data_IF_226624997879
#
_entry.id   IF_226624997879
#
_cell.length_a   1.000
_cell.length_b   1.000
_cell.length_c   1.000
_cell.angle_alpha   90.00
_cell.angle_beta   90.00
_cell.angle_gamma   90.00
#
_symmetry.space_group_name_H-M   'P 1'
#
loop_
_entity.id
_entity.type
_entity.pdbx_description
1 polymer ?
#
# COMPACT_ATOMS: atom_id res chain seq x y z
N UNK A 1 29.47 -17.67 16.34
CA UNK A 1 27.86 -17.46 15.84
C UNK A 1 27.65 -16.45 14.54
N UNK A 2 27.95 -16.84 13.61
CA UNK A 2 28.25 -15.77 12.38
C UNK A 2 26.44 -14.95 11.99
N UNK A 3 26.35 -13.78 12.49
CA UNK A 3 25.10 -13.19 12.06
C UNK A 3 24.33 -13.49 10.74
N UNK A 4 23.71 -13.95 10.62
CA UNK A 4 23.16 -13.74 8.84
C UNK A 4 22.57 -12.77 8.52
N UNK A 5 23.37 -11.54 8.69
CA UNK A 5 23.39 -10.39 8.06
C UNK A 5 22.40 -9.54 8.68
N UNK A 6 22.57 -8.01 8.34
CA UNK A 6 21.41 -7.24 8.81
C UNK A 6 20.20 -6.69 7.92
N UNK A 7 19.31 -7.24 9.13
CA UNK A 7 17.87 -6.59 8.54
C UNK A 7 17.81 -4.95 8.58
N UNK A 8 17.31 -4.56 7.00
CA UNK A 8 17.36 -3.09 7.35
C UNK A 8 15.76 -2.70 6.98
N UNK A 9 15.39 -2.15 7.87
CA UNK A 9 13.63 -1.86 8.27
C UNK A 9 13.78 -0.44 7.22
N UNK A 10 14.56 0.44 7.67
CA UNK A 10 13.83 2.28 6.84
C UNK A 10 15.29 2.58 6.58
N UNK A 11 15.41 3.61 5.78
CA UNK A 11 16.21 4.77 5.79
C UNK A 11 15.29 6.24 6.37
N UNK A 12 16.44 6.92 7.41
CA UNK A 12 15.99 7.89 8.17
C UNK A 12 17.09 9.12 7.84
N UNK A 13 16.74 10.05 8.77
CA UNK A 13 17.59 11.41 8.67
C UNK A 13 18.62 11.11 10.14
N UNK A 14 20.05 11.31 9.89
CA UNK A 14 21.10 10.69 10.44
C UNK A 14 20.25 12.12 11.83
N UNK A 15 20.99 11.35 12.95
CA UNK A 15 20.23 11.90 14.37
C UNK A 15 19.08 12.02 14.66
N UNK A 16 18.09 11.72 14.04
CA UNK A 16 16.48 11.15 14.68
C UNK A 16 16.63 9.65 15.42
N UNK A 17 15.58 10.66 16.63
CA UNK A 17 15.83 9.10 18.13
C UNK A 17 15.25 8.17 17.34
N UNK A 18 15.44 6.83 18.06
CA UNK A 18 15.03 5.61 17.90
C UNK A 18 13.80 5.47 18.79
N UNK A 19 12.21 5.32 18.88
CA UNK A 19 11.27 4.96 19.82
C UNK A 19 12.08 4.05 21.23
N UNK A 20 12.04 4.38 22.45
CA UNK A 20 12.79 3.60 23.27
C UNK A 20 12.50 2.22 23.15
N UNK A 21 10.93 2.09 23.34
CA UNK A 21 10.02 0.88 23.31
C UNK A 21 10.31 -0.15 21.50
N UNK A 22 10.94 0.85 21.08
CA UNK A 22 10.68 -0.06 19.25
C UNK A 22 11.31 -1.33 19.54
N UNK A 23 10.76 -2.33 18.64
CA UNK A 23 10.78 -3.84 18.82
C UNK A 23 11.13 -4.13 17.03
N UNK A 24 12.33 -4.88 16.88
CA UNK A 24 12.58 -5.16 15.34
C UNK A 24 11.22 -6.45 15.40
N UNK A 25 11.74 -7.04 13.91
CA UNK A 25 10.97 -8.46 13.70
C UNK A 25 12.00 -9.32 14.27
N UNK A 26 11.35 -10.41 14.69
CA UNK A 26 11.61 -11.59 15.11
C UNK A 26 11.04 -12.23 16.51
N UNK A 27 11.65 -13.56 17.06
CA UNK A 27 10.97 -14.06 18.20
C UNK A 27 11.91 -14.08 18.85
N UNK A 28 12.26 -14.35 20.40
CA UNK A 28 12.22 -12.75 21.01
C UNK A 28 12.65 -11.37 19.61
N UNK A 29 11.79 -10.35 20.11
CA UNK A 29 11.47 -8.80 19.27
C UNK A 29 13.04 -8.71 18.98
N UNK A 30 13.57 -8.33 17.81
CA UNK A 30 15.05 -7.95 17.58
C UNK A 30 15.66 -6.39 18.40
N UNK A 31 16.93 -6.13 18.59
CA UNK A 31 17.00 -4.82 19.15
C UNK A 31 17.49 -4.27 18.04
N UNK A 32 17.27 -2.75 17.81
CA UNK A 32 16.69 -1.94 16.88
C UNK A 32 18.28 -1.53 17.06
N UNK A 33 19.36 -0.81 16.19
CA UNK A 33 20.18 0.11 16.12
C UNK A 33 20.18 1.11 14.80
N UNK A 34 21.14 2.31 14.74
CA UNK A 34 21.17 3.08 13.52
C UNK A 34 22.51 2.87 13.43
N UNK A 35 22.34 2.79 11.64
CA UNK A 35 23.95 2.61 10.65
C UNK A 35 23.72 3.99 10.28
N UNK A 36 25.23 5.01 10.86
CA UNK A 36 24.81 6.14 10.41
C UNK A 36 25.86 6.52 9.36
N UNK A 37 25.59 7.03 8.22
CA UNK A 37 26.22 7.79 7.10
C UNK A 37 25.84 8.78 6.48
N UNK A 38 26.26 9.79 6.57
CA UNK A 38 27.04 11.53 6.10
C UNK A 38 25.44 11.79 6.98
N UNK A 39 24.38 12.45 6.58
CA UNK A 39 23.34 13.05 6.52
C UNK A 39 21.99 12.31 7.15
N UNK A 40 22.46 10.52 6.70
CA UNK A 40 21.15 9.50 6.85
C UNK A 40 21.49 8.46 7.67
N UNK A 41 20.65 7.60 7.88
CA UNK A 41 21.17 6.22 9.09
C UNK A 41 20.16 5.46 8.80
N UNK A 42 20.61 4.03 8.60
CA UNK A 42 19.38 2.94 8.24
C UNK A 42 19.26 2.68 9.51
N UNK A 43 17.96 2.31 10.01
CA UNK A 43 17.34 1.43 11.15
C UNK A 43 17.64 -0.22 10.76
N UNK A 44 18.66 -0.75 11.64
CA UNK A 44 18.55 -1.82 11.57
C UNK A 44 18.61 -2.99 12.72
N UNK A 45 18.38 -4.30 12.28
CA UNK A 45 18.49 -5.60 13.80
C UNK A 45 19.78 -6.41 12.70
N UNK A 46 20.03 -7.48 14.03
CA UNK A 46 20.38 -8.83 13.44
C UNK A 46 19.11 -8.98 12.56
N UNK A 47 19.65 -9.92 11.50
CA UNK A 47 18.55 -10.78 10.89
C UNK A 47 18.20 -12.03 11.66
N UNK A 48 16.68 -12.06 11.59
CA UNK A 48 16.55 -13.65 12.82
C UNK A 48 16.24 -14.71 11.98
N UNK A 49 16.84 -15.87 12.35
CA UNK A 49 17.20 -17.12 12.06
C UNK A 49 15.65 -17.40 11.47
N UNK A 50 15.98 -17.93 10.00
CA UNK A 50 14.91 -18.53 9.31
C UNK A 50 13.86 -17.58 9.41
N UNK A 51 14.23 -16.13 8.53
CA UNK A 51 13.25 -14.82 8.22
C UNK A 51 12.05 -15.52 7.16
N UNK A 52 10.95 -15.55 7.59
CA UNK A 52 9.80 -15.94 6.61
C UNK A 52 8.93 -14.30 6.86
N UNK A 53 7.92 -14.50 6.02
CA UNK A 53 6.88 -13.96 5.62
C UNK A 53 5.78 -13.80 6.49
N UNK A 54 5.64 -14.64 7.67
CA UNK A 54 4.80 -14.66 8.69
C UNK A 54 4.05 -13.41 8.95
N UNK A 55 2.74 -13.52 9.32
CA UNK A 55 1.88 -12.48 9.88
C UNK A 55 2.13 -11.81 10.92
N UNK A 56 3.29 -12.41 12.11
CA UNK A 56 3.09 -11.42 13.26
C UNK A 56 4.98 -10.58 12.49
N UNK A 57 5.53 -11.01 11.96
CA UNK A 57 6.74 -10.17 11.82
C UNK A 57 6.79 -9.47 10.37
N UNK A 58 5.49 -9.52 9.42
CA UNK A 58 5.00 -8.20 8.64
C UNK A 58 4.23 -7.26 9.34
N UNK A 59 3.89 -7.28 10.34
CA UNK A 59 2.95 -6.89 11.54
C UNK A 59 3.70 -5.60 12.33
N UNK A 60 5.05 -6.73 12.91
CA UNK A 60 6.34 -6.18 13.76
C UNK A 60 7.08 -4.85 12.34
N UNK A 61 7.16 -5.48 11.42
CA UNK A 61 7.71 -4.15 10.69
C UNK A 61 6.67 -3.70 10.31
N UNK A 62 5.84 -3.65 10.05
CA UNK A 62 4.53 -2.28 9.42
C UNK A 62 4.83 -1.37 10.79
N UNK A 63 4.25 -1.79 12.02
CA UNK A 63 4.24 -1.19 13.00
C UNK A 63 5.54 -0.11 13.19
N UNK A 64 6.84 -0.81 13.63
CA UNK A 64 8.22 -0.02 13.43
C UNK A 64 8.17 1.18 12.44
N UNK A 65 8.06 0.59 11.26
CA UNK A 65 7.79 1.94 10.70
C UNK A 65 7.08 3.12 10.75
N UNK A 66 5.69 2.69 10.88
CA UNK A 66 4.70 3.82 11.58
C UNK A 66 4.97 4.33 12.82
N UNK A 67 5.89 4.03 13.66
CA UNK A 67 6.12 4.35 15.09
C UNK A 67 7.12 4.94 14.49
N UNK A 68 8.41 4.89 13.46
CA UNK A 68 9.33 5.90 13.27
C UNK A 68 8.95 7.25 12.65
N UNK A 69 8.20 6.45 11.83
CA UNK A 69 7.22 7.66 11.35
C UNK A 69 7.00 9.04 12.08
N UNK A 70 6.20 8.72 13.04
CA UNK A 70 5.68 9.90 14.00
C UNK A 70 6.79 10.59 14.85
N UNK A 71 8.12 9.90 14.64
CA UNK A 71 9.38 11.02 14.94
C UNK A 71 9.98 11.89 13.89
N UNK A 72 9.69 11.11 12.86
CA UNK A 72 10.27 12.13 11.07
C UNK A 72 9.89 10.96 10.33
N UNK A 73 10.40 11.89 8.92
CA UNK A 73 10.18 11.02 7.76
C UNK A 73 10.93 9.86 7.69
N UNK A 74 10.53 9.07 6.71
CA UNK A 74 10.96 7.60 6.86
C UNK A 74 10.61 6.81 5.36
N UNK A 75 11.91 6.57 5.47
CA UNK A 75 12.16 5.74 3.47
C UNK A 75 11.69 4.38 3.95
N UNK A 76 10.69 3.79 3.96
CA UNK A 76 10.30 1.94 4.53
C UNK A 76 11.17 1.33 3.36
N UNK A 77 11.71 0.42 3.96
CA UNK A 77 12.23 -0.79 3.00
C UNK A 77 10.86 -1.65 3.27
N UNK A 78 11.15 -2.90 1.97
CA UNK A 78 10.51 -3.42 1.70
C UNK A 78 10.48 -4.93 3.03
N UNK A 79 9.59 -5.82 3.27
CA UNK A 79 9.95 -6.58 4.55
C UNK A 79 10.98 -7.44 3.73
N UNK A 80 11.96 -8.15 4.63
CA UNK A 80 12.91 -9.12 4.07
C UNK A 80 14.15 -8.73 3.52
N UNK A 81 14.16 -7.44 3.49
CA UNK A 81 15.70 -6.65 3.15
C UNK A 81 16.88 -6.97 4.41
N UNK A 82 17.84 -7.85 3.64
CA UNK A 82 18.95 -8.26 4.53
C UNK A 82 20.36 -7.88 3.99
N UNK A 83 21.16 -7.02 4.33
CA UNK A 83 22.74 -6.49 3.95
C UNK A 83 23.41 -7.64 4.48
N UNK A 84 24.50 -8.28 4.14
CA UNK A 84 25.91 -9.16 4.92
C UNK A 84 26.41 -8.31 5.83
N UNK A 85 26.60 -7.25 6.04
CA UNK A 85 27.46 -6.84 6.59
C UNK A 85 26.86 -5.03 6.87
N UNK A 86 27.78 -4.49 7.73
CA UNK A 86 27.58 -2.93 8.01
C UNK A 86 28.14 -2.11 6.98
N UNK A 87 29.37 -2.48 6.58
CA UNK A 87 30.04 -2.25 5.79
C UNK A 87 29.19 -2.02 4.09
N UNK A 88 28.70 -2.60 4.00
CA UNK A 88 27.40 -2.88 2.89
C UNK A 88 26.11 -1.78 3.19
N UNK A 89 25.53 -1.87 4.07
CA UNK A 89 24.88 -0.97 4.41
C UNK A 89 25.25 0.38 4.23
N UNK A 90 25.96 1.33 4.84
CA UNK A 90 27.11 2.40 4.97
C UNK A 90 27.63 2.90 3.11
N UNK A 91 27.66 1.76 2.57
CA UNK A 91 28.20 1.41 0.90
C UNK A 91 26.99 2.27 0.35
N UNK A 92 25.65 1.58 0.48
CA UNK A 92 24.50 2.16 -0.06
C UNK A 92 23.88 3.40 0.41
N UNK A 93 23.80 3.32 1.56
CA UNK A 93 23.78 5.03 2.37
C UNK A 93 24.47 6.08 1.63
N UNK A 94 25.90 5.79 1.44
CA UNK A 94 26.52 6.73 0.60
C UNK A 94 26.64 7.02 -0.32
N UNK A 95 26.44 6.13 -1.89
CA UNK A 95 25.68 6.26 -2.62
C UNK A 95 24.80 6.94 -3.02
N UNK A 96 23.41 6.29 -2.26
CA UNK A 96 22.58 7.27 -2.32
C UNK A 96 21.95 8.48 -1.22
N UNK A 97 22.69 8.79 -0.99
CA UNK A 97 22.80 10.22 0.18
C UNK A 97 21.85 11.20 -0.57
N UNK A 98 22.11 11.56 -1.88
CA UNK A 98 21.28 12.91 -2.15
C UNK A 98 19.96 12.52 -2.51
N UNK A 99 19.69 11.70 -2.79
CA UNK A 99 18.37 10.96 -3.22
C UNK A 99 17.40 10.79 -2.28
N UNK A 100 18.47 10.11 -1.03
CA UNK A 100 17.54 9.67 0.05
C UNK A 100 17.10 11.10 0.66
N UNK A 101 17.93 12.00 0.36
CA UNK A 101 17.37 13.25 1.84
C UNK A 101 16.44 13.62 0.57
N UNK A 102 16.59 13.87 -0.48
CA UNK A 102 15.33 14.36 -1.14
C UNK A 102 13.94 13.84 -1.34
N UNK A 103 14.22 12.08 -0.75
CA UNK A 103 12.57 11.58 -0.99
C UNK A 103 12.43 11.68 0.90
N UNK A 104 13.17 12.34 1.90
CA UNK A 104 12.93 12.42 3.32
C UNK A 104 12.30 13.25 3.35
N UNK A 105 12.42 14.29 2.27
CA UNK A 105 12.07 15.81 2.29
C UNK A 105 10.90 16.02 1.55
N UNK A 106 10.48 15.08 0.32
CA UNK A 106 8.96 14.82 0.10
C UNK A 106 8.45 13.77 0.92
N UNK A 107 8.85 13.00 1.88
CA UNK A 107 7.81 11.80 3.09
C UNK A 107 7.47 13.01 4.00
N UNK A 108 8.13 14.15 4.27
CA UNK A 108 8.32 14.82 5.70
C UNK A 108 6.85 15.35 5.60
N UNK A 109 6.05 14.84 7.40
CA UNK A 109 4.99 14.75 7.43
C UNK A 109 3.56 14.25 6.99
N UNK A 110 4.31 13.32 6.05
CA UNK A 110 3.03 12.70 5.11
C UNK A 110 3.02 11.05 5.69
N UNK A 111 1.61 10.61 5.19
CA UNK A 111 1.42 9.31 5.49
C UNK A 111 1.02 8.99 4.26
N UNK A 112 0.60 7.58 3.45
CA UNK A 112 0.37 6.75 2.76
C UNK A 112 -1.44 6.40 3.02
N UNK A 113 -2.38 6.56 1.91
CA UNK A 113 -3.52 5.82 2.23
C UNK A 113 -4.12 5.21 1.06
N UNK A 114 -3.75 3.74 0.90
CA UNK A 114 -4.36 2.96 0.00
C UNK A 114 -5.97 2.95 -0.33
N UNK A 115 -6.38 2.87 -1.85
CA UNK A 115 -8.02 2.57 -1.94
C UNK A 115 -7.71 1.65 -3.17
N UNK A 116 -8.58 0.82 -3.11
CA UNK A 116 -8.57 -0.28 -4.01
C UNK A 116 -10.91 -0.24 -4.47
N UNK A 117 -10.97 0.08 -5.44
CA UNK A 117 -12.18 -0.10 -5.62
C UNK A 117 -12.36 -1.51 -6.16
N UNK A 118 -13.81 -2.35 -6.31
CA UNK A 118 -13.85 -3.23 -6.47
C UNK A 118 -15.51 -3.58 -6.76
N UNK A 119 -16.46 -4.32 -8.09
CA UNK A 119 -17.68 -4.01 -8.31
C UNK A 119 -18.21 -4.38 -7.17
N UNK A 120 -19.52 -3.13 -6.78
CA UNK A 120 -20.61 -3.56 -5.84
C UNK A 120 -20.90 -4.85 -5.64
N UNK A 121 -20.75 -5.75 -4.41
CA UNK A 121 -21.72 -7.22 -4.81
C UNK A 121 -22.99 -7.53 -4.60
N UNK A 122 -23.61 -6.15 -3.82
CA UNK A 122 -25.47 -6.17 -3.77
C UNK A 122 -25.83 -5.45 -4.69
N UNK A 123 -25.15 -4.95 -5.65
CA UNK A 123 -25.89 -4.33 -7.09
C UNK A 123 -26.68 -4.62 -8.19
N UNK A 124 -26.86 -6.03 -7.83
CA UNK A 124 -27.28 -6.79 -8.80
C UNK A 124 -28.90 -6.02 -9.30
N UNK A 125 -29.75 -5.41 -8.30
CA UNK A 125 -31.37 -5.55 -8.50
C UNK A 125 -31.07 -4.15 -9.07
N UNK A 126 -30.07 -3.13 -8.50
CA UNK A 126 -29.73 -1.92 -9.26
C UNK A 126 -29.37 -1.83 -10.50
N UNK A 127 -28.73 -2.94 -10.81
CA UNK A 127 -28.48 -3.51 -12.06
C UNK A 127 -29.33 -3.18 -12.96
N UNK A 128 -30.41 -4.36 -13.10
CA UNK A 128 -31.50 -4.49 -13.87
C UNK A 128 -32.20 -3.49 -14.05
N UNK A 129 -32.55 -2.75 -13.05
CA UNK A 129 -33.25 -1.80 -13.05
C UNK A 129 -32.71 -0.32 -14.18
N UNK A 130 -31.42 0.06 -13.89
CA UNK A 130 -30.65 0.53 -14.84
C UNK A 130 -30.39 0.39 -15.91
N UNK A 131 -30.08 -0.73 -16.27
CA UNK A 131 -29.35 -1.24 -17.56
C UNK A 131 -29.97 -1.87 -18.47
N UNK A 132 -30.82 -1.61 -19.80
CA UNK A 132 -31.57 -1.65 -20.48
C UNK A 132 -30.82 -3.30 -21.02
N UNK A 133 -29.67 -3.67 -21.65
CA UNK A 133 -28.87 -4.69 -22.20
C UNK A 133 -29.20 -6.00 -21.36
N UNK A 134 -28.74 -5.60 -19.87
CA UNK A 134 -28.78 -6.34 -18.75
C UNK A 134 -30.78 -6.64 -18.45
N UNK A 135 -31.69 -5.90 -18.46
CA UNK A 135 -33.14 -6.25 -18.27
C UNK A 135 -33.31 -7.35 -19.48
N UNK A 136 -32.65 -6.77 -21.16
CA UNK A 136 -33.40 -7.38 -22.10
C UNK A 136 -33.12 -8.85 -21.77
N UNK A 137 -31.25 -9.24 -21.64
CA UNK A 137 -31.43 -10.48 -21.30
C UNK A 137 -31.74 -11.55 -20.24
N UNK A 138 -31.75 -10.79 -19.58
CA UNK A 138 -32.88 -11.25 -18.03
C UNK A 138 -34.16 -11.49 -18.61
N UNK A 139 -35.24 -10.87 -19.39
CA UNK A 139 -36.45 -10.88 -20.40
C UNK A 139 -36.18 -12.25 -21.01
N UNK A 140 -35.32 -12.48 -22.22
CA UNK A 140 -34.95 -13.17 -22.97
C UNK A 140 -34.66 -14.72 -22.05
N UNK A 141 -33.70 -15.01 -21.02
CA UNK A 141 -33.68 -15.91 -19.71
C UNK A 141 -35.00 -16.47 -19.69
N UNK A 142 -35.94 -15.61 -19.03
CA UNK A 142 -37.24 -15.72 -18.65
C UNK A 142 -38.33 -16.40 -19.47
N UNK A 143 -37.73 -16.11 -21.19
CA UNK A 143 -39.11 -16.52 -21.49
C UNK A 143 -39.00 -17.62 -22.54
N UNK A 144 -37.69 -18.07 -22.81
CA UNK A 144 -36.22 -19.01 -23.06
C UNK A 144 -35.32 -19.46 -22.34
N UNK A 145 -35.99 -20.57 -21.31
CA UNK A 145 -34.16 -20.78 -20.73
C UNK A 145 -33.70 -21.32 -21.41
N UNK A 146 -31.81 -21.55 -21.21
CA UNK A 146 -30.97 -21.84 -22.08
C UNK A 146 -29.78 -21.51 -21.24
N UNK A 147 -28.94 -22.66 -21.63
CA UNK A 147 -26.94 -22.89 -20.18
C UNK A 147 -26.83 -21.10 -21.39
N UNK A 148 -26.77 -21.63 -22.90
CA UNK A 148 -26.34 -20.35 -23.49
C UNK A 148 -26.73 -18.49 -23.31
N UNK A 149 -27.75 -18.28 -23.06
CA UNK A 149 -28.73 -17.68 -22.37
C UNK A 149 -28.37 -16.80 -20.97
N UNK A 150 -28.82 -18.28 -20.60
CA UNK A 150 -27.93 -17.64 -18.44
C UNK A 150 -26.10 -17.26 -18.90
N UNK A 151 -25.44 -17.97 -19.46
CA UNK A 151 -23.97 -17.19 -19.96
C UNK A 151 -24.16 -15.37 -20.04
N UNK A 152 -24.61 -15.72 -21.22
CA UNK A 152 -24.67 -14.09 -22.15
C UNK A 152 -25.48 -13.15 -20.65
N UNK A 153 -26.33 -13.44 -20.15
CA UNK A 153 -26.61 -12.45 -19.05
C UNK A 153 -25.89 -12.58 -17.93
N UNK A 154 -24.97 -13.80 -17.37
CA UNK A 154 -24.11 -13.59 -16.74
C UNK A 154 -22.49 -12.94 -16.84
N UNK A 155 -22.28 -12.36 -18.39
CA UNK A 155 -21.36 -11.75 -18.89
C UNK A 155 -21.82 -10.64 -18.57
N UNK A 156 -23.02 -10.27 -19.45
CA UNK A 156 -23.74 -9.23 -19.43
C UNK A 156 -23.46 -8.16 -18.05
N UNK A 157 -23.88 -9.01 -16.96
CA UNK A 157 -23.94 -8.55 -15.52
C UNK A 157 -22.30 -8.14 -15.14
N UNK A 158 -21.48 -9.26 -15.14
CA UNK A 158 -20.43 -9.38 -14.86
C UNK A 158 -19.10 -7.68 -15.13
N UNK A 159 -19.64 -7.43 -16.63
CA UNK A 159 -19.76 -6.11 -17.40
C UNK A 159 -19.53 -4.89 -16.87
N UNK A 160 -20.97 -5.14 -16.88
CA UNK A 160 -21.78 -3.70 -16.73
C UNK A 160 -21.50 -3.63 -15.09
N UNK A 161 -21.31 -4.80 -13.99
CA UNK A 161 -20.52 -4.30 -12.61
C UNK A 161 -19.45 -3.64 -13.01
N UNK A 162 -18.96 -3.88 -13.70
CA UNK A 162 -17.24 -3.87 -13.68
C UNK A 162 -17.06 -2.49 -14.13
N UNK A 163 -17.64 -1.83 -15.60
CA UNK A 163 -17.80 -0.84 -16.04
C UNK A 163 -18.54 -0.03 -14.77
N UNK A 164 -19.32 0.13 -14.31
CA UNK A 164 -19.74 1.07 -13.03
C UNK A 164 -18.93 1.24 -11.99
N UNK A 165 -18.10 0.38 -11.95
CA UNK A 165 -16.96 0.43 -10.47
C UNK A 165 -16.21 1.34 -11.03
N UNK A 166 -15.62 0.89 -12.44
CA UNK A 166 -14.86 1.65 -13.25
C UNK A 166 -14.93 3.13 -13.18
N UNK A 167 -16.14 3.68 -13.26
CA UNK A 167 -16.71 4.79 -13.58
C UNK A 167 -16.39 5.67 -12.18
N UNK A 168 -17.14 4.97 -11.25
CA UNK A 168 -17.00 5.50 -9.77
C UNK A 168 -15.27 5.33 -9.22
N UNK A 169 -14.37 4.89 -9.81
CA UNK A 169 -12.98 4.80 -9.30
C UNK A 169 -12.38 5.81 -9.82
N UNK A 170 -12.86 6.06 -11.20
CA UNK A 170 -12.42 7.49 -11.60
C UNK A 170 -13.05 8.69 -11.05
N UNK A 171 -13.93 8.76 -10.60
CA UNK A 171 -14.84 9.58 -9.98
C UNK A 171 -13.94 10.15 -8.60
N UNK A 172 -14.02 8.67 -8.01
CA UNK A 172 -13.30 9.15 -6.60
C UNK A 172 -11.87 9.28 -6.68
N UNK A 173 -11.18 8.68 -7.87
CA UNK A 173 -9.69 9.14 -8.13
C UNK A 173 -9.76 11.07 -7.88
N UNK A 174 -10.73 11.72 -9.02
CA UNK A 174 -11.16 12.72 -9.17
C UNK A 174 -11.09 13.94 -7.94
N UNK A 175 -12.05 13.04 -7.44
CA UNK A 175 -12.37 13.59 -5.84
C UNK A 175 -11.24 13.65 -4.66
N UNK A 176 -10.46 12.57 -4.71
CA UNK A 176 -9.26 13.00 -3.96
C UNK A 176 -8.08 12.90 -4.31
N UNK A 177 -7.54 13.36 -5.48
CA UNK A 177 -6.65 14.24 -6.20
C UNK A 177 -6.03 15.07 -5.45
N UNK A 178 -7.31 16.29 -5.81
CA UNK A 178 -6.68 17.78 -5.09
C UNK A 178 -6.20 17.44 -3.26
N UNK A 179 -7.00 16.40 -2.34
CA UNK A 179 -6.73 16.18 -1.05
C UNK A 179 -5.29 15.87 -0.94
N UNK A 180 -4.59 15.54 -1.78
CA UNK A 180 -3.43 14.41 -1.90
C UNK A 180 -2.42 15.46 -2.12
N UNK A 181 -0.71 15.47 -1.87
CA UNK A 181 0.33 15.76 -2.25
C UNK A 181 0.75 15.45 -3.57
N UNK A 182 0.26 13.54 -3.37
CA UNK A 182 1.06 12.76 -4.72
C UNK A 182 0.29 11.51 -4.81
N UNK A 183 0.17 11.57 -5.94
CA UNK A 183 -0.60 10.22 -6.50
C UNK A 183 0.42 8.73 -7.10
N UNK A 184 -0.13 7.63 -6.51
CA UNK A 184 0.87 6.49 -7.03
C UNK A 184 -0.05 5.24 -7.65
N UNK A 185 -0.23 4.84 -8.62
CA UNK A 185 -0.78 3.82 -9.38
C UNK A 185 0.02 2.34 -8.10
N UNK A 186 -1.18 1.56 -7.69
CA UNK A 186 -0.76 0.62 -6.67
C UNK A 186 -0.88 -0.57 -7.98
N UNK A 187 -0.15 -2.10 -7.68
CA UNK A 187 0.09 -2.83 -8.28
C UNK A 187 -1.52 -3.48 -9.03
N UNK A 188 -1.55 -4.53 -9.91
CA UNK A 188 -2.80 -4.99 -10.48
C UNK A 188 -3.29 -5.58 -9.39
N UNK A 189 -4.76 -6.31 -9.63
CA UNK A 189 -5.43 -6.53 -8.53
C UNK A 189 -6.45 -7.25 -9.30
N UNK A 190 -6.45 -8.69 -9.04
CA UNK A 190 -7.70 -9.42 -9.35
C UNK A 190 -9.13 -8.63 -8.96
N UNK A 191 -10.24 -8.32 -10.20
CA UNK A 191 -11.22 -7.97 -10.04
C UNK A 191 -11.72 -6.51 -9.37
N UNK A 192 -9.92 -5.98 -9.14
CA UNK A 192 -10.33 -4.30 -8.71
C UNK A 192 -10.12 -3.92 -9.74
N UNK A 193 -10.88 -2.74 -9.96
CA UNK A 193 -11.05 -1.54 -11.69
C UNK A 193 -10.11 -0.20 -11.15
N UNK A 194 -9.21 -0.02 -9.44
CA UNK A 194 -8.61 0.78 -9.05
C UNK A 194 -7.87 0.70 -7.96
N UNK A 195 -6.74 0.40 -8.23
CA UNK A 195 -5.73 0.38 -7.19
C UNK A 195 -4.82 1.54 -6.65
N UNK A 196 -4.61 2.65 -5.68
CA UNK A 196 -3.93 3.88 -6.26
C UNK A 196 -3.54 4.23 -4.93
N UNK A 197 -2.47 4.48 -4.10
CA UNK A 197 -1.74 5.37 -3.11
C UNK A 197 -1.77 6.80 -3.46
N UNK A 198 -2.32 7.38 -2.17
CA UNK A 198 -2.56 8.89 -1.96
C UNK A 198 -1.29 9.22 -0.53
N UNK A 199 -0.27 10.08 -1.32
CA UNK A 199 0.29 10.63 -0.32
C UNK A 199 -0.45 12.01 0.20
N UNK A 200 -0.46 11.77 1.72
CA UNK A 200 -1.34 12.63 2.49
C UNK A 200 -0.83 13.48 3.27
N UNK A 201 -1.00 14.39 3.79
CA UNK A 201 -0.22 15.32 5.02
C UNK A 201 -0.74 14.68 6.03
N UNK A 202 -0.44 14.51 7.15
CA UNK A 202 -0.84 13.50 8.52
C UNK A 202 -1.70 14.36 8.89
N UNK A 203 -1.46 15.92 9.00
CA UNK A 203 -2.61 16.69 9.50
C UNK A 203 -4.18 16.32 9.03
N UNK A 204 -3.89 15.72 7.87
CA UNK A 204 -5.14 15.41 6.91
C UNK A 204 -5.81 14.48 6.75
N UNK A 205 -4.95 13.31 7.19
CA UNK A 205 -5.23 11.96 6.79
C UNK A 205 -6.88 11.61 7.72
N UNK A 206 -7.15 12.04 8.49
CA UNK A 206 -8.34 11.64 8.80
C UNK A 206 -9.77 12.22 7.91
N UNK A 207 -9.33 13.60 7.74
CA UNK A 207 -10.50 14.29 6.67
C UNK A 207 -10.14 13.81 5.38
N UNK A 208 -9.03 13.66 4.77
CA UNK A 208 -9.17 12.63 3.17
C UNK A 208 -10.18 11.47 3.60
N UNK A 209 -9.54 10.47 4.62
CA UNK A 209 -10.11 9.23 4.91
C UNK A 209 -11.61 9.16 4.93
N UNK A 210 -12.14 10.30 5.86
CA UNK A 210 -14.04 10.93 5.96
C UNK A 210 -14.56 10.77 4.77
N UNK A 211 -13.89 11.68 4.03
CA UNK A 211 -14.21 12.09 2.37
C UNK A 211 -14.17 10.83 1.86
N UNK A 212 -13.28 9.77 1.82
CA UNK A 212 -13.75 8.52 0.77
C UNK A 212 -14.07 7.78 1.39
N UNK A 213 -14.54 7.62 2.80
CA UNK A 213 -15.82 6.85 3.25
C UNK A 213 -17.30 7.81 2.55
N UNK A 214 -17.32 8.68 2.55
CA UNK A 214 -18.92 9.52 2.08
C UNK A 214 -18.52 9.49 0.88
N UNK A 215 -17.60 8.80 0.09
CA UNK A 215 -18.08 8.35 -1.64
C UNK A 215 -18.34 7.12 -1.31
N UNK A 216 -17.80 6.04 -0.73
CA UNK A 216 -18.14 5.07 -0.51
C UNK A 216 -19.76 4.29 0.01
N UNK A 217 -20.09 5.30 1.02
CA UNK A 217 -21.40 5.51 1.35
C UNK A 217 -22.95 5.47 0.02
N UNK A 218 -22.39 6.55 -0.42
CA UNK A 218 -22.83 7.44 -1.85
C UNK A 218 -23.04 6.77 -3.23
N UNK A 219 -21.73 5.92 -3.42
CA UNK A 219 -21.65 5.11 -4.40
C UNK A 219 -21.96 3.45 -4.26
N UNK A 220 -22.34 3.09 -2.94
CA UNK A 220 -22.44 1.36 -2.65
C UNK A 220 -22.95 0.74 -3.77
N UNK A 221 -23.56 1.43 -4.36
CA UNK A 221 -24.42 0.70 -5.54
C UNK A 221 -23.59 0.74 -6.84
N UNK A 222 -22.47 0.98 -6.67
CA UNK A 222 -21.75 0.99 -8.10
C UNK A 222 -20.10 0.78 -7.49
N UNK A 223 -19.69 0.74 -6.62
CA UNK A 223 -18.38 0.25 -5.94
C UNK A 223 -18.05 0.29 -4.43
N UNK A 224 -17.14 -0.77 -4.46
CA UNK A 224 -16.93 -1.08 -2.89
C UNK A 224 -15.54 -1.14 -2.63
N UNK A 225 -15.46 0.16 -2.07
CA UNK A 225 -14.25 0.89 -1.81
C UNK A 225 -13.42 0.39 -0.53
N UNK A 226 -12.74 -0.32 -0.44
CA UNK A 226 -11.26 -0.27 0.59
C UNK A 226 -9.91 -0.03 0.64
N UNK A 227 -10.45 1.01 1.92
CA UNK A 227 -9.49 1.74 2.12
C UNK A 227 -8.44 1.19 3.63
N UNK A 228 -6.85 1.52 3.11
CA UNK A 228 -6.01 0.91 3.99
C UNK A 228 -5.04 1.84 4.27
N UNK A 229 -4.42 2.44 5.43
CA UNK A 229 -3.98 3.04 6.62
C UNK A 229 -4.36 4.03 7.43
N UNK A 230 -3.34 4.72 7.97
CA UNK A 230 -2.20 5.35 7.57
C UNK A 230 -1.26 4.15 7.63
N UNK A 231 -0.37 4.23 5.98
CA UNK A 231 0.41 3.20 6.07
C UNK A 231 2.11 3.73 6.18
N UNK A 232 3.25 3.22 5.68
CA UNK A 232 4.61 3.78 5.64
C UNK A 232 4.45 4.01 4.33
N UNK A 233 5.01 4.84 3.53
CA UNK A 233 4.83 5.37 2.00
C UNK A 233 5.82 4.54 1.16
N UNK A 234 5.64 3.31 1.33
CA UNK A 234 5.80 2.75 0.41
C UNK A 234 6.08 3.03 -1.44
N UNK A 235 4.49 3.53 -1.38
CA UNK A 235 4.06 3.70 -2.75
C UNK A 235 5.14 5.19 -3.24
N UNK A 236 5.79 5.77 -2.78
CA UNK A 236 5.96 7.02 -2.85
C UNK A 236 7.68 7.05 -2.45
N UNK A 237 8.48 6.01 -2.40
CA UNK A 237 10.21 5.58 -2.60
C UNK A 237 10.68 5.21 -3.53
N UNK A 238 10.85 6.12 -4.52
CA UNK A 238 11.95 5.78 -5.86
C UNK A 238 12.51 4.31 -5.79
N UNK A 239 11.81 3.24 -6.55
CA UNK A 239 12.59 2.19 -6.78
C UNK A 239 13.79 1.62 -7.53
N UNK A 240 14.62 2.98 -7.59
CA UNK A 240 15.88 2.78 -8.47
C UNK A 240 17.63 2.84 -7.43
N UNK A 241 18.21 1.75 -6.85
CA UNK A 241 19.21 2.31 -5.74
C UNK A 241 19.63 0.92 -4.92
N UNK A 242 18.70 -0.46 -5.50
CA UNK A 242 19.52 -1.41 -5.02
C UNK A 242 19.71 -2.85 -5.64
N UNK A 243 20.94 -2.80 -6.02
CA UNK A 243 21.48 -4.55 -5.81
C UNK A 243 22.57 -4.22 -5.22
N UNK A 244 22.45 -5.41 -3.84
CA UNK A 244 22.27 -6.83 -3.94
C UNK A 244 21.88 -7.04 -2.58
N UNK A 245 20.71 -7.13 -1.79
CA UNK A 245 19.95 -7.38 -1.08
C UNK A 245 19.51 -8.85 -1.09
N UNK A 246 19.65 -9.76 -0.87
CA UNK A 246 19.05 -10.74 -1.06
C UNK A 246 17.38 -10.86 0.29
N UNK A 247 16.47 -11.07 -1.02
CA UNK A 247 15.44 -11.34 -0.40
C UNK A 247 15.66 -12.89 0.70
N UNK A 248 15.45 -12.89 1.75
CA UNK A 248 15.61 -14.13 2.55
C UNK A 248 14.43 -14.85 1.53
N UNK A 249 14.76 -16.21 1.44
CA UNK A 249 13.75 -17.72 0.75
C UNK A 249 13.06 -17.75 2.11
#
# INVERSE_FOLDING_TARGET
MTANGLYVYAVIRAGMALPADARGVGSPAAQLRPVRQGRVAAVVSEAPPNLRARRRDLLAHQDLLLRLSEQGSVLPMRFGMVAPDEETVRGQLAAGEADHMTALEHLSGAVEVNIKAFPAQDALASLVTQDKKVRRLRDEVRRRPGYEASLRLGEAVAAALQSRAAEAGRRVLSELTPKARAVAPGPEVQGCVLNTSFLVDRRDSDAFRRAAEQFARTNRDRVELRLSGPLPCYSFVSSEGAPVLTAGV
#
